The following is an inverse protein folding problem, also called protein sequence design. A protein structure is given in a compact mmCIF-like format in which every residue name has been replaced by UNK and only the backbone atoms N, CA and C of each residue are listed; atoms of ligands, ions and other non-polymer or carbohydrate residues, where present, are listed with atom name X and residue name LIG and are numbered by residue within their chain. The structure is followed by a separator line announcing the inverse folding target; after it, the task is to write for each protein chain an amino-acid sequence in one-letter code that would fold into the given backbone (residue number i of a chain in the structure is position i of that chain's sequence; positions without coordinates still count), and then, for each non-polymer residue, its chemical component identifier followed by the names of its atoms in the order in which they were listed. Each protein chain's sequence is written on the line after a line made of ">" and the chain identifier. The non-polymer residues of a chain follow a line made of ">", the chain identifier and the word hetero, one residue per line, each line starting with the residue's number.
data_IF_716991726490
#
_entry.id   IF_716991726490
#
_cell.length_a   1.000
_cell.length_b   1.000
_cell.length_c   1.000
_cell.angle_alpha   90.00
_cell.angle_beta   90.00
_cell.angle_gamma   90.00
#
_symmetry.space_group_name_H-M   'P 1'
#
loop_
_entity.id
_entity.type
_entity.pdbx_description
1 polymer ?
#
# COMPACT_ATOMS: atom_id res chain seq x y z
N UNK A 1 6.37 31.88 -4.71
CA UNK A 1 6.89 32.30 -3.31
C UNK A 1 6.78 31.26 -2.28
N UNK A 2 8.04 30.58 -1.78
CA UNK A 2 8.29 29.93 -0.67
C UNK A 2 7.78 30.18 0.55
N UNK A 3 6.94 29.22 1.15
CA UNK A 3 6.49 29.77 2.67
C UNK A 3 7.87 28.82 3.75
N UNK A 4 7.92 29.53 4.34
CA UNK A 4 8.95 29.02 5.99
C UNK A 4 7.83 28.14 6.95
N UNK A 5 8.54 27.27 6.99
CA UNK A 5 7.62 25.91 7.56
C UNK A 5 8.21 26.43 9.17
N UNK A 6 7.75 26.72 10.38
CA UNK A 6 7.32 26.89 11.46
C UNK A 6 7.19 26.32 12.31
N UNK A 7 6.85 24.98 12.32
CA UNK A 7 6.27 23.82 12.82
C UNK A 7 5.43 22.94 11.95
N UNK A 8 5.99 21.53 12.44
CA UNK A 8 4.97 20.71 11.53
C UNK A 8 4.10 20.55 11.09
N UNK A 9 2.87 21.33 12.09
CA UNK A 9 1.61 21.39 11.70
C UNK A 9 0.80 22.51 10.78
N UNK A 10 2.26 23.17 10.07
CA UNK A 10 1.94 24.07 9.09
C UNK A 10 2.29 23.02 7.70
N UNK A 11 2.52 21.92 7.53
CA UNK A 11 3.15 21.33 6.70
C UNK A 11 2.03 20.33 5.84
N UNK A 12 1.22 19.88 6.87
CA UNK A 12 -0.50 19.10 6.77
C UNK A 12 -1.19 20.46 5.48
N UNK A 13 -1.06 21.75 5.74
CA UNK A 13 -1.55 22.93 5.50
C UNK A 13 -1.21 23.26 4.10
N UNK A 14 0.15 22.80 4.03
CA UNK A 14 1.17 23.07 2.38
C UNK A 14 1.46 22.09 1.74
N UNK A 15 0.75 20.80 2.06
CA UNK A 15 0.66 19.79 1.38
C UNK A 15 -0.52 19.18 1.38
N UNK A 16 -1.37 20.15 0.40
CA UNK A 16 -2.56 19.86 -0.30
C UNK A 16 -2.43 18.06 -0.75
N UNK A 17 -2.99 17.24 -0.37
CA UNK A 17 -2.94 15.98 -1.47
C UNK A 17 -3.18 16.28 -2.85
N UNK A 18 -1.94 16.00 -3.86
CA UNK A 18 -1.85 15.92 -5.34
C UNK A 18 -0.86 16.34 -5.53
N UNK A 19 0.25 17.42 -5.31
CA UNK A 19 0.84 17.89 -5.76
C UNK A 19 2.50 17.38 -5.67
N UNK A 20 3.05 17.52 -6.50
CA UNK A 20 4.72 17.56 -6.23
C UNK A 20 5.54 19.18 -5.25
N UNK A 21 6.03 18.29 -4.55
CA UNK A 21 7.53 19.74 -3.81
C UNK A 21 8.69 19.21 -3.75
N UNK A 22 8.90 20.84 -4.20
CA UNK A 22 10.79 20.98 -3.79
C UNK A 22 10.80 21.42 -2.10
N UNK A 23 11.63 20.34 -1.32
CA UNK A 23 12.04 20.58 -0.23
C UNK A 23 13.45 20.83 -0.36
N UNK A 24 13.40 21.83 0.60
CA UNK A 24 15.19 22.13 0.70
C UNK A 24 15.59 21.85 2.22
N UNK A 25 16.13 20.58 2.73
CA UNK A 25 16.11 20.31 4.33
C UNK A 25 17.67 20.19 4.02
N UNK A 26 18.28 20.79 5.33
CA UNK A 26 19.79 20.13 5.58
C UNK A 26 20.09 19.10 6.28
N UNK A 27 19.26 19.03 7.14
CA UNK A 27 18.90 17.52 8.39
C UNK A 27 18.71 16.38 7.79
N UNK A 28 19.89 15.19 7.65
CA UNK A 28 19.81 13.77 7.46
C UNK A 28 19.75 13.29 8.63
N UNK A 29 19.52 12.08 8.89
CA UNK A 29 19.98 11.14 9.98
C UNK A 29 19.55 9.59 9.70
N UNK A 30 20.30 8.90 10.06
CA UNK A 30 20.02 7.61 9.60
C UNK A 30 18.65 7.05 10.04
N UNK A 31 17.83 6.43 9.21
CA UNK A 31 16.69 5.55 9.68
C UNK A 31 17.03 4.54 10.52
N UNK A 32 16.13 4.24 11.55
CA UNK A 32 15.96 3.24 12.77
C UNK A 32 14.49 2.54 13.10
N UNK A 33 14.10 1.75 13.28
CA UNK A 33 12.99 1.40 13.67
C UNK A 33 12.58 0.44 12.67
N UNK A 34 10.99 0.01 13.11
CA UNK A 34 10.00 -0.47 12.68
C UNK A 34 8.97 0.47 11.61
N UNK A 35 8.41 0.35 10.45
CA UNK A 35 7.82 0.93 9.95
C UNK A 35 8.47 2.03 8.91
N UNK A 36 9.65 1.67 8.53
CA UNK A 36 10.50 2.02 7.27
C UNK A 36 9.65 1.95 5.98
N UNK A 37 9.10 3.38 5.38
CA UNK A 37 8.38 3.28 3.85
C UNK A 37 9.64 2.90 2.86
N UNK A 38 10.71 3.41 3.10
CA UNK A 38 11.44 3.23 1.91
C UNK A 38 12.80 2.14 2.43
N UNK A 39 13.63 1.62 1.20
CA UNK A 39 15.35 0.97 1.68
C UNK A 39 16.07 2.16 2.00
N UNK A 40 15.61 3.88 2.03
CA UNK A 40 16.82 4.33 2.02
C UNK A 40 17.04 4.87 3.59
N UNK A 41 18.84 4.53 3.47
CA UNK A 41 19.42 4.48 4.64
C UNK A 41 19.12 6.05 6.12
N UNK A 42 18.94 6.79 5.23
CA UNK A 42 18.22 8.06 5.61
C UNK A 42 16.96 8.39 5.53
N UNK A 43 16.91 9.58 6.67
CA UNK A 43 15.32 9.81 7.02
C UNK A 43 15.62 11.55 7.07
N UNK A 44 14.73 12.27 6.75
CA UNK A 44 14.50 13.66 6.59
C UNK A 44 13.79 14.38 8.06
N UNK A 45 15.05 15.02 8.52
CA UNK A 45 13.86 15.78 9.60
C UNK A 45 13.75 17.01 9.18
N UNK A 46 12.50 17.45 9.63
CA UNK A 46 12.42 19.19 9.18
C UNK A 46 12.38 20.00 10.44
N UNK A 47 13.57 20.79 10.05
CA UNK A 47 13.85 21.58 11.36
C UNK A 47 13.06 23.09 10.92
N UNK A 48 13.59 24.14 11.59
CA UNK A 48 13.00 25.49 11.76
C UNK A 48 13.21 26.54 10.25
N UNK A 49 14.66 26.02 10.05
CA UNK A 49 14.92 26.43 8.46
C UNK A 49 14.44 25.51 7.32
N UNK A 50 13.78 24.61 6.82
CA UNK A 50 13.21 24.05 6.41
C UNK A 50 12.08 24.58 5.05
N UNK A 51 12.84 24.83 3.77
CA UNK A 51 11.74 25.83 2.77
C UNK A 51 11.00 24.23 2.33
N UNK A 52 10.18 24.84 1.92
CA UNK A 52 9.30 23.71 0.99
C UNK A 52 8.48 24.83 -0.01
N UNK A 53 8.26 24.45 -1.15
CA UNK A 53 7.90 25.20 -2.34
C UNK A 53 7.18 24.08 -3.04
N UNK A 54 5.73 24.14 -3.35
CA UNK A 54 4.92 23.29 -3.90
C UNK A 54 5.51 23.53 -5.87
N UNK A 55 5.57 22.67 -6.83
CA UNK A 55 5.77 22.75 -7.78
C UNK A 55 4.64 21.61 -9.02
N UNK A 56 4.68 22.15 -9.64
CA UNK A 56 3.88 21.11 -10.65
C UNK A 56 5.01 20.54 -11.31
N UNK A 57 5.25 19.01 -11.47
CA UNK A 57 6.51 18.34 -12.10
C UNK A 57 5.09 17.03 -12.63
N UNK A 58 5.54 17.05 -13.57
CA UNK A 58 4.26 15.70 -14.04
C UNK A 58 5.72 14.60 -14.15
N UNK A 59 6.51 14.75 -14.07
CA UNK A 59 7.58 13.39 -14.05
C UNK A 59 7.64 12.41 -12.92
N UNK A 60 6.62 13.17 -11.47
CA UNK A 60 6.63 12.54 -10.37
C UNK A 60 5.21 11.79 -10.30
N UNK A 61 5.63 9.92 -10.23
CA UNK A 61 4.39 9.70 -9.94
C UNK A 61 3.12 10.08 -8.93
N UNK A 62 2.58 10.55 -9.14
CA UNK A 62 1.08 10.43 -8.06
C UNK A 62 1.19 9.30 -6.98
N UNK A 63 1.70 8.35 -7.70
CA UNK A 63 1.31 7.05 -6.69
C UNK A 63 2.46 6.54 -5.97
N UNK A 64 3.82 6.29 -6.69
CA UNK A 64 4.75 5.83 -6.10
C UNK A 64 5.20 4.49 -5.71
N UNK A 65 4.00 3.19 -6.31
CA UNK A 65 3.79 2.17 -5.35
C UNK A 65 5.39 1.54 -5.84
N UNK A 66 6.20 0.53 -4.44
CA UNK A 66 6.93 0.03 -4.95
C UNK A 66 6.57 -1.38 -5.12
N UNK A 67 6.07 -2.14 -5.81
CA UNK A 67 5.29 -3.23 -5.43
C UNK A 67 6.61 -4.37 -5.31
N UNK A 68 6.44 -5.32 -4.17
CA UNK A 68 6.84 -6.24 -3.70
C UNK A 68 6.67 -7.47 -3.91
N UNK A 69 7.12 -8.54 -4.62
CA UNK A 69 7.19 -9.85 -4.96
C UNK A 69 6.27 -10.89 -4.35
N UNK A 70 5.31 -11.18 -3.59
CA UNK A 70 4.53 -12.28 -2.77
C UNK A 70 5.57 -12.74 -2.42
N UNK A 71 6.50 -14.14 -3.21
CA UNK A 71 7.30 -14.75 -2.11
C UNK A 71 8.59 -14.42 -1.69
N UNK A 72 8.82 -13.16 -1.76
CA UNK A 72 9.67 -12.07 -1.15
C UNK A 72 9.06 -11.71 0.26
N UNK A 73 7.80 -11.58 0.08
CA UNK A 73 6.85 -11.11 1.64
C UNK A 73 6.88 -12.68 2.31
N UNK A 74 6.26 -13.32 1.71
CA UNK A 74 5.81 -14.86 2.24
C UNK A 74 7.36 -15.40 2.79
N UNK A 75 8.67 -15.00 2.22
CA UNK A 75 10.07 -15.31 2.74
C UNK A 75 10.37 -15.17 4.32
N UNK A 76 9.74 -14.21 4.29
CA UNK A 76 10.22 -13.74 5.88
C UNK A 76 9.81 -14.61 7.16
N UNK A 77 10.64 -14.46 7.76
CA UNK A 77 10.66 -15.52 9.13
C UNK A 77 10.47 -14.24 10.53
N UNK A 78 10.85 -13.44 10.43
CA UNK A 78 10.76 -12.47 11.69
C UNK A 78 9.99 -11.27 11.15
N UNK A 79 9.48 -10.32 12.40
CA UNK A 79 9.12 -9.36 11.97
C UNK A 79 10.14 -8.12 11.23
N UNK A 80 9.49 -7.76 9.54
CA UNK A 80 9.85 -6.82 8.43
C UNK A 80 10.28 -5.70 8.69
N UNK A 81 11.28 -4.89 9.03
CA UNK A 81 11.73 -4.01 9.73
C UNK A 81 10.60 -2.42 8.59
N UNK A 82 10.37 -2.93 6.80
CA UNK A 82 10.29 -2.32 6.39
C UNK A 82 8.64 -2.33 5.97
N UNK A 83 8.04 -0.94 5.49
CA UNK A 83 6.70 -1.54 4.76
C UNK A 83 6.46 -1.90 3.17
N UNK A 84 5.68 -2.71 3.17
CA UNK A 84 5.14 -3.25 1.65
C UNK A 84 4.28 -2.75 0.86
N UNK A 85 4.64 -2.47 -0.60
CA UNK A 85 3.32 -2.56 -1.26
C UNK A 85 2.94 -4.01 -2.20
N UNK A 86 1.97 -3.92 -1.56
CA UNK A 86 1.07 -5.57 -2.69
C UNK A 86 0.34 -5.22 -3.48
N UNK A 87 0.08 -6.04 -4.48
CA UNK A 87 -0.80 -5.37 -5.80
C UNK A 87 -1.77 -6.96 -5.83
N UNK A 88 -2.79 -6.84 -7.13
CA UNK A 88 -3.62 -8.08 -7.15
C UNK A 88 -4.50 -8.55 -6.31
N UNK A 89 -5.39 -8.36 -6.27
CA UNK A 89 -6.40 -8.14 -5.55
C UNK A 89 -7.00 -9.46 -5.85
N UNK A 90 -6.89 -11.05 -5.81
CA UNK A 90 -7.64 -11.91 -5.97
C UNK A 90 -9.01 -12.51 -5.15
N UNK A 91 -9.24 -12.04 -3.71
CA UNK A 91 -10.54 -12.25 -3.63
C UNK A 91 -10.79 -11.54 -2.34
N UNK A 92 -11.59 -11.04 -1.85
CA UNK A 92 -12.47 -10.28 -0.56
C UNK A 92 -12.89 -11.52 0.52
N UNK A 93 -12.37 -11.27 1.79
CA UNK A 93 -13.51 -12.23 2.72
C UNK A 93 -14.78 -11.37 3.09
N UNK A 94 -15.55 -12.10 3.86
CA UNK A 94 -16.58 -11.80 4.51
C UNK A 94 -16.57 -10.57 5.52
N UNK A 95 -16.71 -9.30 5.59
CA UNK A 95 -16.57 -8.74 6.63
C UNK A 95 -16.75 -9.54 8.08
N UNK A 96 -16.06 -9.24 8.69
CA UNK A 96 -15.67 -9.65 10.37
C UNK A 96 -15.87 -8.60 10.92
N UNK A 97 -15.97 -9.23 12.56
CA UNK A 97 -15.71 -8.11 13.54
C UNK A 97 -14.65 -8.93 14.48
N UNK A 98 -14.04 -7.81 14.83
CA UNK A 98 -12.48 -8.52 15.49
C UNK A 98 -12.27 -7.85 16.80
N UNK A 99 -12.32 -8.22 18.22
CA UNK A 99 -12.04 -7.58 19.73
C UNK A 99 -10.93 -7.10 19.79
N UNK A 100 -10.54 -5.67 19.84
CA UNK A 100 -9.42 -5.58 19.81
C UNK A 100 -9.37 -4.59 21.18
N UNK A 101 -9.00 -4.53 22.60
CA UNK A 101 -9.24 -3.78 23.73
C UNK A 101 -10.30 -3.41 24.23
N UNK A 102 -11.07 -4.41 24.11
CA UNK A 102 -12.48 -4.46 24.36
C UNK A 102 -13.56 -3.00 23.65
N UNK A 103 -12.69 -2.55 22.27
CA UNK A 103 -13.63 -2.86 21.22
C UNK A 103 -13.67 -3.51 20.16
N UNK A 104 -14.79 -3.37 19.51
CA UNK A 104 -15.24 -4.10 18.55
C UNK A 104 -14.61 -3.44 17.35
N UNK A 105 -13.63 -4.03 16.15
CA UNK A 105 -13.53 -3.66 15.01
C UNK A 105 -13.37 -4.33 13.68
N UNK A 106 -13.97 -3.69 12.94
CA UNK A 106 -14.52 -4.17 11.25
C UNK A 106 -13.00 -5.03 10.88
N UNK A 107 -13.12 -5.88 10.25
CA UNK A 107 -11.94 -7.12 9.69
C UNK A 107 -12.75 -7.18 8.50
N UNK A 108 -11.39 -7.37 7.15
CA UNK A 108 -11.42 -8.18 5.87
C UNK A 108 -10.52 -8.60 5.90
N UNK A 109 -10.59 -10.09 5.03
CA UNK A 109 -8.75 -10.31 4.57
C UNK A 109 -8.85 -9.99 3.10
N UNK A 110 -8.00 -9.75 2.45
CA UNK A 110 -7.95 -9.84 1.00
C UNK A 110 -6.65 -10.70 1.00
N UNK A 111 -7.23 -11.71 -0.33
CA UNK A 111 -5.72 -12.40 -1.13
C UNK A 111 -5.61 -11.68 -1.76
N UNK A 112 -4.37 -11.87 -2.24
CA UNK A 112 -3.57 -11.53 -3.25
C UNK A 112 -2.71 -12.49 -4.10
N UNK A 113 -2.46 -12.41 -5.08
CA UNK A 113 -1.73 -13.32 -6.03
C UNK A 113 -1.24 -12.81 -7.45
N UNK A 114 0.44 -13.16 -7.77
CA UNK A 114 1.10 -13.42 -8.45
C UNK A 114 1.49 -14.18 -8.81
N UNK A 115 2.64 -14.61 -9.90
CA UNK A 115 3.12 -15.19 -10.74
C UNK A 115 4.25 -16.13 -9.43
N UNK A 116 4.22 -15.75 -8.17
CA UNK A 116 5.41 -16.08 -7.21
C UNK A 116 4.48 -16.49 -6.04
N UNK A 117 3.03 -16.63 -6.14
CA UNK A 117 2.58 -17.43 -5.20
C UNK A 117 1.14 -16.56 -4.48
N UNK A 118 0.78 -16.86 -3.51
CA UNK A 118 -0.47 -16.56 -2.88
C UNK A 118 -0.04 -15.59 -1.52
N UNK A 119 -0.69 -14.15 -0.96
CA UNK A 119 -0.62 -13.76 0.23
C UNK A 119 -1.88 -13.22 1.20
N UNK A 120 -1.66 -13.07 1.77
CA UNK A 120 -2.98 -12.03 2.93
C UNK A 120 -2.93 -11.50 3.40
N UNK A 121 -3.47 -10.47 3.28
CA UNK A 121 -3.56 -8.81 3.90
C UNK A 121 -5.15 -8.25 4.33
N UNK A 122 -4.96 -8.42 6.04
CA UNK A 122 -6.03 -7.88 6.52
C UNK A 122 -5.78 -6.74 6.65
N UNK A 123 -6.95 -6.17 6.55
CA UNK A 123 -7.66 -4.37 6.98
C UNK A 123 -8.49 -4.68 8.13
N UNK A 124 -8.35 -3.59 8.99
CA UNK A 124 -8.92 -3.01 9.99
C UNK A 124 -9.67 -1.64 10.24
N UNK A 125 -10.59 -1.87 10.70
CA UNK A 125 -11.51 0.00 11.10
C UNK A 125 -12.05 0.25 9.59
N UNK A 126 -11.21 1.67 9.45
CA UNK A 126 -12.15 2.53 8.70
C UNK A 126 -11.34 2.35 7.27
N UNK A 127 -10.16 1.41 6.82
CA UNK A 127 -9.79 1.12 5.90
C UNK A 127 -10.31 -0.07 5.25
N UNK A 128 -11.61 -0.88 5.87
CA UNK A 128 -12.46 -1.48 5.22
C UNK A 128 -13.56 -1.31 5.10
N UNK A 129 -14.31 0.05 5.01
CA UNK A 129 -14.98 0.81 4.37
C UNK A 129 -14.06 1.63 3.60
N UNK A 130 -13.24 2.42 3.71
CA UNK A 130 -12.45 2.89 2.54
C UNK A 130 -12.06 1.82 1.00
N UNK A 131 -12.16 0.64 1.47
CA UNK A 131 -12.04 -0.42 0.52
C UNK A 131 -13.11 -0.84 -0.14
N UNK A 132 -14.53 -0.47 0.20
CA UNK A 132 -15.84 -1.05 -0.06
C UNK A 132 -16.60 -0.17 -0.62
N UNK A 133 -16.05 1.31 -0.42
CA UNK A 133 -16.65 2.85 -0.98
C UNK A 133 -15.76 2.99 -2.23
N UNK A 134 -14.65 2.26 -2.43
CA UNK A 134 -13.47 2.30 -3.78
C UNK A 134 -14.36 1.41 -4.73
N UNK A 135 -14.43 0.32 -3.98
CA UNK A 135 -15.10 -0.89 -4.80
C UNK A 135 -16.74 -0.69 -5.47
N UNK A 136 -17.08 -0.12 -4.77
CA UNK A 136 -18.86 0.35 -5.71
C UNK A 136 -19.15 -1.07 -5.59
N UNK A 137 -19.97 -1.14 -7.04
CA UNK A 137 -21.37 -2.22 -7.20
C UNK A 137 -20.68 -3.11 -8.23
N UNK A 138 -19.70 -2.37 -9.41
CA UNK A 138 -19.32 -3.45 -10.53
C UNK A 138 -18.04 -3.60 -10.95
N UNK A 139 -17.20 -3.98 -10.34
CA UNK A 139 -15.59 -4.20 -10.38
C UNK A 139 -15.25 -5.45 -9.60
N UNK A 140 -15.65 -6.20 -10.32
CA UNK A 140 -14.83 -7.92 -10.52
C UNK A 140 -13.81 -7.91 -11.34
N UNK A 141 -12.73 -7.93 -10.52
CA UNK A 141 -11.10 -7.79 -11.62
C UNK A 141 -10.80 -7.04 -11.86
N UNK A 142 -11.02 -5.63 -11.33
CA UNK A 142 -10.06 -3.92 -10.85
C UNK A 142 -8.89 -4.90 -10.35
N UNK A 143 -7.53 -4.53 -10.61
CA UNK A 143 -6.20 -4.71 -9.67
C UNK A 143 -6.47 -3.26 -8.68
N UNK A 144 -6.03 -4.07 -7.70
CA UNK A 144 -6.00 -2.79 -6.14
C UNK A 144 -4.53 -3.15 -5.66
N UNK A 145 -4.13 -2.29 -5.16
CA UNK A 145 -2.63 -1.75 -4.58
C UNK A 145 -2.65 -1.48 -3.05
N UNK A 146 -2.35 -2.09 -2.14
CA UNK A 146 -2.46 -2.07 -0.86
C UNK A 146 -0.75 -1.25 -0.86
N UNK A 147 -0.79 -0.08 -0.44
CA UNK A 147 0.67 0.62 -0.16
C UNK A 147 0.57 0.34 1.25
N UNK A 148 2.29 0.86 1.76
CA UNK A 148 2.60 0.65 2.99
C UNK A 148 1.73 -0.31 3.95
N UNK A 149 2.07 -1.36 3.51
CA UNK A 149 1.25 -2.66 4.98
C UNK A 149 2.29 -3.58 5.57
N UNK A 150 2.17 -3.82 6.42
CA UNK A 150 2.90 -4.39 7.58
C UNK A 150 3.31 -5.62 7.70
N UNK A 151 4.26 -6.15 7.39
CA UNK A 151 4.39 -7.53 7.05
C UNK A 151 4.28 -8.09 8.57
N UNK A 152 3.37 -9.16 8.88
CA UNK A 152 3.45 -10.06 10.55
C UNK A 152 3.68 -11.15 10.25
N UNK A 153 4.04 -12.02 11.45
CA UNK A 153 3.97 -13.22 11.90
C UNK A 153 3.34 -13.75 12.80
N UNK A 154 1.93 -14.54 12.37
CA UNK A 154 1.26 -15.00 12.82
C UNK A 154 0.67 -16.59 12.61
N UNK A 155 1.15 -17.37 14.21
CA UNK A 155 1.45 -18.83 13.39
C UNK A 155 2.30 -19.14 12.81
N UNK A 156 3.86 -18.99 12.78
CA UNK A 156 4.56 -19.21 11.53
C UNK A 156 3.85 -18.98 10.45
N UNK A 157 3.07 -18.32 9.77
CA UNK A 157 2.20 -17.45 8.63
C UNK A 157 2.89 -16.17 8.69
N UNK A 158 3.18 -16.10 7.36
CA UNK A 158 2.95 -14.67 7.44
C UNK A 158 1.89 -14.12 7.15
N UNK A 159 1.43 -12.53 7.00
CA UNK A 159 -0.26 -12.36 7.03
C UNK A 159 0.51 -10.41 6.89
N UNK A 160 0.14 -10.02 5.81
CA UNK A 160 -0.21 -8.52 6.33
C UNK A 160 -0.85 -7.59 6.60
N UNK A 161 -0.61 -6.60 7.34
CA UNK A 161 -1.96 -5.76 7.85
C UNK A 161 -1.66 -4.51 7.72
N UNK A 162 -2.39 -3.57 7.53
CA UNK A 162 -2.39 -1.93 7.48
C UNK A 162 -1.82 -1.53 8.80
N UNK A 163 -1.62 -0.53 8.61
CA UNK A 163 -0.56 0.77 9.39
C UNK A 163 -1.32 1.89 9.78
N UNK A 164 -1.84 2.11 10.32
CA UNK A 164 -2.68 3.07 10.95
C UNK A 164 -2.18 4.52 10.47
N UNK A 165 -3.05 5.59 9.68
CA UNK A 165 -2.19 6.95 9.42
C UNK A 165 -1.45 6.66 8.56
N UNK A 166 -1.00 5.22 7.52
CA UNK A 166 0.07 5.40 6.88
C UNK A 166 -0.43 4.57 5.23
N UNK A 167 -1.01 3.42 5.62
CA UNK A 167 -1.35 2.48 4.54
C UNK A 167 -2.18 3.23 3.60
N UNK A 168 -2.35 2.99 2.02
CA UNK A 168 -3.04 3.71 0.86
C UNK A 168 -3.64 2.60 0.45
N UNK A 169 -4.96 3.01 0.04
CA UNK A 169 -5.29 2.11 -0.60
C UNK A 169 -5.89 2.21 -2.90
N UNK A 170 -5.49 2.07 -3.01
CA UNK A 170 -5.78 2.07 -4.86
C UNK A 170 -6.46 1.02 -5.34
N UNK A 171 -7.82 1.70 -5.87
CA UNK A 171 -8.09 0.39 -6.84
C UNK A 171 -8.42 1.40 -8.34
N UNK A 172 -7.64 0.20 -8.98
CA UNK A 172 -7.24 0.93 -10.86
C UNK A 172 -6.72 1.92 -10.82
N UNK A 173 -5.47 1.92 -9.99
CA UNK A 173 -4.42 3.28 -10.10
C UNK A 173 -3.79 2.93 -11.99
N UNK A 174 -3.61 4.08 -12.21
CA UNK A 174 -3.36 4.37 -13.80
C UNK A 174 -1.75 4.44 -13.06
N UNK A 175 -1.19 3.15 -13.22
CA UNK A 175 0.25 2.90 -12.93
C UNK A 175 0.29 1.40 -13.85
N UNK A 176 1.58 1.19 -14.52
CA UNK A 176 2.31 0.46 -15.45
C UNK A 176 2.21 -1.25 -14.42
N UNK A 177 2.13 -0.88 -13.38
CA UNK A 177 2.42 -2.12 -12.61
C UNK A 177 0.78 -2.53 -12.64
N UNK A 178 -0.14 -1.98 -12.33
CA UNK A 178 -1.62 -2.36 -12.32
C UNK A 178 -2.26 -2.55 -13.60
N UNK A 179 -1.52 -2.15 -14.79
CA UNK A 179 -1.62 -2.78 -16.37
C UNK A 179 -1.08 -3.94 -17.19
N UNK A 180 -0.40 -3.99 -15.68
CA UNK A 180 0.78 -5.42 -16.20
C UNK A 180 -0.37 -6.35 -14.95
N UNK A 181 -1.08 -5.95 -14.08
CA UNK A 181 -1.25 -7.01 -13.55
C UNK A 181 -3.11 -7.54 -14.32
N UNK A 182 -3.83 -6.30 -14.45
CA UNK A 182 -4.68 -7.04 -15.86
C UNK A 182 -4.46 -8.05 -16.61
N UNK A 183 -3.37 -7.78 -17.27
CA UNK A 183 -2.86 -8.83 -18.43
C UNK A 183 -2.58 -10.18 -18.08
N UNK A 184 -1.90 -10.30 -16.91
CA UNK A 184 -1.84 -11.23 -15.88
C UNK A 184 -2.91 -11.87 -15.97
N UNK A 185 -4.18 -11.58 -15.43
CA UNK A 185 -5.36 -11.97 -14.71
C UNK A 185 -5.90 -12.88 -16.11
N UNK A 186 -6.17 -11.62 -17.64
CA UNK A 186 -6.28 -12.54 -18.32
C UNK A 186 -5.74 -14.01 -18.67
N UNK A 187 -4.53 -13.72 -18.98
CA UNK A 187 -3.87 -14.89 -19.86
C UNK A 187 -4.27 -16.37 -18.56
N UNK A 188 -4.09 -16.22 -17.62
CA UNK A 188 -4.71 -17.70 -16.70
C UNK A 188 -5.85 -17.92 -16.85
N UNK A 189 -6.87 -16.68 -16.87
CA UNK A 189 -8.22 -16.92 -17.38
C UNK A 189 -9.07 -17.77 -18.65
N UNK A 190 -7.91 -17.94 -19.64
CA UNK A 190 -7.54 -18.44 -21.03
C UNK A 190 -7.34 -19.77 -20.94
N UNK A 191 -6.49 -20.23 -19.94
CA UNK A 191 -6.09 -21.28 -19.82
C UNK A 191 -7.01 -22.35 -19.12
N UNK A 192 -8.11 -21.84 -18.12
CA UNK A 192 -9.34 -22.37 -17.49
C UNK A 192 -10.05 -22.71 -18.81
N UNK A 193 -9.97 -22.62 -19.91
CA UNK A 193 -10.79 -22.92 -20.49
C UNK A 193 -10.93 -24.07 -21.48
N UNK A 194 -9.11 -24.17 -21.43
CA UNK A 194 -8.88 -25.36 -22.59
C UNK A 194 -9.11 -26.70 -21.81
N UNK A 195 -9.55 -27.01 -20.79
CA UNK A 195 -10.26 -28.47 -20.66
C UNK A 195 -11.45 -29.06 -20.39
N UNK A 196 -12.38 -28.45 -20.87
CA UNK A 196 -13.20 -29.03 -21.13
C UNK A 196 -13.62 -28.85 -22.77
N UNK A 197 -13.36 -29.57 -23.63
CA UNK A 197 -13.20 -30.69 -24.22
C UNK A 197 -12.78 -31.66 -25.06
N UNK A 198 -12.81 -32.62 -24.30
CA UNK A 198 -12.15 -34.45 -24.79
C UNK A 198 -13.11 -35.26 -24.18
N UNK A 199 -14.50 -35.13 -24.31
CA UNK A 199 -15.17 -36.36 -24.72
C UNK A 199 -16.16 -37.16 -25.51
#
# INVERSE_FOLDING_TARGET
>A
MGKVCKKFDDLADILPNKEAIRIKVVCFVYGSGYYRTTLHPYKLIFQLKTKIQVVINSAISNYGPSLTNLAEVCAHQHDYEYLVDVGLLTGISVEREYIREGKIIKMIIIEFTDASGKCECALFGHYVDELNKKMGKENEGLPVVIQFAKVKIFRDKTLIQNVINTTRIFVNPDIPEAEALKKGFVADSDFSKCTESSK
#
